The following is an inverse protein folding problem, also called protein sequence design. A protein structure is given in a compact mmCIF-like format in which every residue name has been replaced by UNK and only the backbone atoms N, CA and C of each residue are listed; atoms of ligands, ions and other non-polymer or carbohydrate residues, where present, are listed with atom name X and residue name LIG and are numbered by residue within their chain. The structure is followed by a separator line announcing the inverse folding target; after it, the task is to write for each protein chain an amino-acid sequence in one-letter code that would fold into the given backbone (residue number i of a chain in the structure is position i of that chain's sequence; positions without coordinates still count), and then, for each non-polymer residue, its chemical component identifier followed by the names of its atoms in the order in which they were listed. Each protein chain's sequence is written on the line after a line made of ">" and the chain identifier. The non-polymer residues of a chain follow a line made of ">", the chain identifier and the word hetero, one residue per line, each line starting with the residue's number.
data_IF_238911142031
#
_entry.id   IF_238911142031
#
_cell.length_a   1.000
_cell.length_b   1.000
_cell.length_c   1.000
_cell.angle_alpha   90.00
_cell.angle_beta   90.00
_cell.angle_gamma   90.00
#
_symmetry.space_group_name_H-M   'P 1'
#
loop_
_entity.id
_entity.type
_entity.pdbx_description
1 polymer ?
#
# COMPACT_ATOMS: atom_id res chain seq x y z
N UNK A 1 19.58 -3.76 -30.71
CA UNK A 1 19.10 -2.87 -29.55
C UNK A 1 20.13 -3.01 -28.28
N UNK A 2 20.81 -1.78 -27.61
CA UNK A 2 21.65 -2.53 -26.21
C UNK A 2 20.45 -3.15 -25.27
N UNK A 3 20.45 -4.08 -25.07
CA UNK A 3 20.06 -4.05 -23.46
C UNK A 3 20.44 -3.16 -22.51
N UNK A 4 19.72 -2.22 -22.13
CA UNK A 4 19.49 -1.91 -20.73
C UNK A 4 19.38 -2.49 -19.42
N UNK A 5 20.60 -2.72 -19.02
CA UNK A 5 21.09 -3.62 -17.48
C UNK A 5 19.63 -2.51 -16.58
N UNK A 6 18.89 -3.26 -16.19
CA UNK A 6 18.08 -3.04 -15.21
C UNK A 6 18.44 -3.17 -13.70
N UNK A 7 18.53 -1.82 -12.93
CA UNK A 7 19.00 -1.61 -11.96
C UNK A 7 17.70 -1.27 -11.02
N UNK A 8 17.29 -1.29 -9.91
CA UNK A 8 15.89 -1.60 -8.89
C UNK A 8 16.70 -0.69 -7.17
N UNK A 9 15.86 0.54 -7.25
CA UNK A 9 16.00 0.87 -5.75
C UNK A 9 14.50 0.57 -4.75
N UNK A 10 14.39 -0.35 -4.15
CA UNK A 10 13.50 -0.47 -3.38
C UNK A 10 13.33 0.40 -2.02
N UNK A 11 12.25 0.83 -1.64
CA UNK A 11 11.60 2.03 -0.85
C UNK A 11 11.09 1.28 -0.54
N UNK A 12 10.68 0.98 1.21
CA UNK A 12 9.45 0.68 2.11
C UNK A 12 9.14 2.25 2.45
N UNK A 13 7.69 2.82 1.47
CA UNK A 13 7.54 4.31 1.83
C UNK A 13 7.07 4.94 3.20
N UNK A 14 6.64 3.73 4.00
CA UNK A 14 6.20 4.42 5.37
C UNK A 14 7.64 4.74 6.27
N UNK A 15 8.67 4.14 5.55
CA UNK A 15 10.01 4.24 6.60
C UNK A 15 10.65 5.24 5.99
N UNK A 16 10.83 5.04 4.48
CA UNK A 16 11.79 6.19 4.08
C UNK A 16 10.98 7.74 4.35
N UNK A 17 11.44 8.85 4.02
CA UNK A 17 11.09 10.02 4.54
C UNK A 17 11.13 10.52 5.81
N UNK A 18 10.29 9.15 6.79
CA UNK A 18 10.08 9.78 7.90
C UNK A 18 11.33 10.28 8.63
N UNK A 19 11.09 11.68 9.03
CA UNK A 19 12.07 12.10 9.92
C UNK A 19 11.62 12.13 11.68
N UNK A 20 11.18 11.49 12.15
CA UNK A 20 10.55 11.47 13.43
C UNK A 20 11.42 10.07 14.04
N UNK A 21 12.45 10.47 14.86
CA UNK A 21 13.38 9.01 15.32
C UNK A 21 12.66 8.84 16.42
N UNK A 22 11.53 9.12 16.51
CA UNK A 22 10.66 8.09 18.04
C UNK A 22 10.43 6.99 17.34
N UNK A 23 10.61 5.82 18.30
CA UNK A 23 10.47 4.76 17.91
C UNK A 23 9.92 3.71 19.15
N UNK A 24 8.75 4.45 19.48
CA UNK A 24 8.05 3.68 20.66
C UNK A 24 7.20 2.66 20.11
N UNK A 25 7.39 1.77 21.45
CA UNK A 25 6.87 0.20 20.99
C UNK A 25 5.06 0.75 21.11
N UNK A 26 4.58 0.11 20.12
CA UNK A 26 3.23 -0.09 20.10
C UNK A 26 2.60 1.08 19.90
N UNK A 27 3.71 2.28 19.45
CA UNK A 27 3.34 3.94 18.81
C UNK A 27 2.74 4.13 18.05
N UNK A 28 1.57 5.06 17.79
CA UNK A 28 0.51 5.48 16.81
C UNK A 28 1.77 5.89 15.82
N UNK A 29 0.77 6.25 14.56
CA UNK A 29 1.47 7.21 13.58
C UNK A 29 1.40 8.76 14.03
N UNK A 30 1.17 9.11 15.20
CA UNK A 30 0.99 10.33 15.32
C UNK A 30 2.71 11.06 16.28
N UNK A 31 2.71 9.50 17.00
CA UNK A 31 3.92 9.21 17.67
C UNK A 31 5.03 8.93 16.84
N UNK A 32 5.00 7.46 16.61
CA UNK A 32 6.68 7.31 15.32
C UNK A 32 6.12 8.10 14.16
N UNK A 33 5.61 8.61 13.50
CA UNK A 33 5.68 9.09 12.63
C UNK A 33 5.44 8.04 11.46
N UNK A 34 5.24 8.40 9.73
CA UNK A 34 5.10 7.54 8.63
C UNK A 34 5.92 8.60 7.34
N UNK A 35 6.75 8.01 6.91
CA UNK A 35 7.04 8.29 5.38
C UNK A 35 5.98 8.56 4.52
N UNK A 36 6.02 9.94 3.79
CA UNK A 36 5.02 10.08 2.65
C UNK A 36 5.25 10.25 1.42
N UNK A 37 4.42 10.50 0.67
CA UNK A 37 4.53 10.31 -0.87
C UNK A 37 5.53 11.59 -1.27
N UNK A 38 5.27 12.49 -1.17
CA UNK A 38 5.90 13.41 -0.93
C UNK A 38 7.00 13.90 -0.31
N UNK A 39 7.66 13.16 0.48
CA UNK A 39 9.12 13.07 0.85
C UNK A 39 10.26 12.28 -0.05
N UNK A 40 9.52 11.63 -0.98
CA UNK A 40 10.56 11.51 -1.92
C UNK A 40 10.27 12.28 -3.59
N UNK A 41 11.51 13.26 -2.96
CA UNK A 41 11.54 14.84 -3.64
C UNK A 41 12.30 14.32 -5.13
N UNK A 42 12.09 15.32 -6.08
CA UNK A 42 13.12 15.43 -7.22
C UNK A 42 14.46 15.15 -6.77
N UNK A 43 15.21 16.11 -6.30
CA UNK A 43 16.28 15.95 -5.60
C UNK A 43 16.75 14.49 -5.36
N UNK A 44 15.58 13.67 -4.10
CA UNK A 44 15.91 12.12 -3.58
C UNK A 44 16.12 11.52 -5.79
N UNK A 45 15.29 11.67 -6.19
CA UNK A 45 15.38 10.75 -7.31
C UNK A 45 16.32 11.23 -8.03
N UNK A 46 16.80 12.66 -8.05
CA UNK A 46 17.87 12.88 -9.63
C UNK A 46 19.22 12.30 -8.56
N UNK A 47 19.13 12.37 -7.52
CA UNK A 47 20.55 11.53 -6.83
C UNK A 47 20.36 10.19 -6.97
N UNK A 48 18.97 9.42 -7.03
CA UNK A 48 19.20 8.06 -7.64
C UNK A 48 19.11 7.56 -9.01
N UNK A 49 18.62 8.74 -9.66
CA UNK A 49 18.82 8.20 -11.35
C UNK A 49 20.50 8.52 -11.82
N UNK A 50 21.62 9.71 -10.94
CA UNK A 50 22.57 9.84 -10.73
C UNK A 50 23.66 8.83 -10.11
N UNK A 51 23.14 8.13 -9.06
CA UNK A 51 24.10 6.94 -8.62
C UNK A 51 23.32 5.25 -9.72
N UNK A 52 22.78 5.37 -11.18
CA UNK A 52 22.79 4.54 -12.18
C UNK A 52 21.60 3.78 -11.74
N UNK A 53 20.51 4.14 -10.67
CA UNK A 53 19.35 3.45 -10.88
C UNK A 53 18.64 3.73 -12.15
N UNK A 54 17.93 2.72 -12.13
CA UNK A 54 16.41 2.68 -13.29
C UNK A 54 14.84 3.00 -12.98
N UNK A 55 14.65 2.11 -11.92
CA UNK A 55 13.68 1.85 -11.62
C UNK A 55 13.62 1.72 -10.22
N UNK A 56 12.79 2.48 -9.78
CA UNK A 56 12.33 2.85 -7.73
C UNK A 56 11.31 2.01 -7.96
N UNK A 57 11.31 0.63 -6.52
CA UNK A 57 10.38 -0.02 -6.41
C UNK A 57 9.85 0.50 -4.74
N UNK A 58 8.06 0.75 -4.96
CA UNK A 58 7.22 1.30 -4.12
C UNK A 58 6.69 0.24 -3.25
N UNK A 59 7.27 -0.55 -2.15
CA UNK A 59 6.44 -1.33 -1.51
C UNK A 59 5.69 -0.95 -0.33
N UNK A 60 4.79 -1.09 -0.11
CA UNK A 60 3.37 -1.14 0.86
C UNK A 60 2.79 0.19 0.18
N UNK A 61 2.74 0.53 -1.11
CA UNK A 61 2.06 1.62 -1.45
C UNK A 61 0.76 1.59 -1.19
N UNK A 62 0.05 0.60 -1.47
CA UNK A 62 -1.36 -0.50 -1.52
C UNK A 62 -2.07 -0.22 -0.25
N UNK A 63 -3.23 0.12 -0.03
CA UNK A 63 -3.83 0.14 0.79
C UNK A 63 -4.17 -0.68 1.69
N UNK A 64 -3.38 -0.95 3.09
CA UNK A 64 -3.25 -2.28 3.60
C UNK A 64 -3.55 -1.99 5.15
N UNK A 65 -3.67 -3.34 5.78
CA UNK A 65 -4.46 -2.74 6.93
C UNK A 65 -3.79 -2.40 7.84
N UNK A 66 -4.07 -1.48 8.70
CA UNK A 66 -3.29 -0.52 9.98
C UNK A 66 -4.55 -0.38 10.52
N UNK A 67 -4.11 -0.09 11.98
CA UNK A 67 -5.08 0.18 13.53
C UNK A 67 -5.44 1.76 13.26
N UNK A 68 -4.91 2.31 12.35
CA UNK A 68 -4.83 4.13 11.96
C UNK A 68 -6.63 4.34 11.73
N UNK A 69 -7.74 5.26 12.79
CA UNK A 69 -8.73 5.38 12.14
C UNK A 69 -8.96 6.50 10.86
N UNK A 70 -9.26 5.89 10.30
CA UNK A 70 -10.09 6.87 8.94
C UNK A 70 -11.18 7.05 8.39
N UNK A 71 -11.93 6.68 9.87
CA UNK A 71 -13.36 6.45 9.52
C UNK A 71 -14.32 7.85 9.04
N UNK A 72 -13.62 8.82 9.28
CA UNK A 72 -14.23 10.26 8.01
C UNK A 72 -13.98 10.47 6.89
N UNK A 73 -13.12 9.92 7.11
CA UNK A 73 -12.31 9.21 5.36
C UNK A 73 -13.63 8.58 4.59
N UNK A 74 -14.59 7.78 4.84
CA UNK A 74 -15.18 6.67 4.76
C UNK A 74 -14.15 5.37 4.68
N UNK A 75 -13.17 5.03 5.01
CA UNK A 75 -12.37 4.35 5.02
C UNK A 75 -12.79 3.22 6.29
N UNK A 76 -13.16 1.77 5.95
CA UNK A 76 -13.57 1.58 7.45
C UNK A 76 -12.73 0.95 8.30
N UNK A 77 -12.26 0.84 9.64
CA UNK A 77 -11.15 0.27 10.72
C UNK A 77 -11.46 -1.19 10.49
N UNK A 78 -10.02 -1.68 10.57
CA UNK A 78 -9.75 -2.42 11.14
C UNK A 78 -9.46 -3.36 12.30
N UNK A 79 -9.73 -4.56 12.70
CA UNK A 79 -10.35 -4.86 14.11
C UNK A 79 -8.16 -5.30 14.10
N UNK A 80 -7.59 -4.75 15.41
CA UNK A 80 -6.63 -4.25 15.91
C UNK A 80 -6.08 -5.79 16.10
N UNK A 81 -6.74 -6.52 17.05
CA UNK A 81 -6.67 -8.21 16.89
C UNK A 81 -5.58 -8.66 15.92
N UNK A 82 -5.92 -8.92 14.96
CA UNK A 82 -5.72 -9.30 13.26
C UNK A 82 -4.25 -8.39 12.88
N UNK A 83 -4.30 -6.89 13.49
CA UNK A 83 -3.45 -6.01 12.59
C UNK A 83 -2.07 -6.73 13.36
N UNK A 84 -0.56 -6.56 12.61
CA UNK A 84 0.46 -6.91 12.88
C UNK A 84 1.22 -5.62 13.45
N UNK A 85 0.93 -5.27 15.03
CA UNK A 85 1.54 -4.00 15.85
C UNK A 85 -0.09 -2.87 15.38
N UNK A 86 0.60 -2.11 15.11
CA UNK A 86 -0.16 -0.53 14.74
C UNK A 86 -0.43 -0.36 13.48
N UNK A 87 1.00 -0.15 12.95
CA UNK A 87 1.07 0.08 11.06
C UNK A 87 0.84 -1.29 10.22
N UNK A 88 0.39 -2.64 10.84
CA UNK A 88 0.40 -3.27 9.78
C UNK A 88 1.33 -4.09 9.14
N UNK A 89 1.00 -4.92 7.94
CA UNK A 89 1.63 -5.66 7.60
C UNK A 89 1.95 -5.14 5.59
N UNK A 90 2.76 -4.43 5.14
CA UNK A 90 2.33 -4.15 3.52
C UNK A 90 1.98 -4.64 2.78
N UNK A 91 1.79 -6.31 2.97
CA UNK A 91 1.30 -7.22 2.32
C UNK A 91 -0.11 -7.73 2.35
N UNK A 92 -0.72 -7.06 4.00
CA UNK A 92 -2.20 -7.56 4.04
C UNK A 92 -2.77 -6.24 3.21
N UNK A 93 -3.44 -6.94 2.03
CA UNK A 93 -3.79 -5.25 1.32
C UNK A 93 -5.61 -5.51 1.91
N UNK A 94 -6.22 -4.17 1.95
CA UNK A 94 -7.74 -4.13 2.46
C UNK A 94 -7.99 -3.40 1.11
N UNK A 95 -7.49 -2.86 0.35
CA UNK A 95 -8.13 -2.28 -0.78
C UNK A 95 -7.17 -2.60 -1.94
N UNK A 96 -7.58 -2.70 -2.88
CA UNK A 96 -6.48 -2.92 -4.45
C UNK A 96 -7.03 -1.51 -5.13
N UNK A 97 -8.10 -0.44 -5.04
CA UNK A 97 -7.99 0.20 -6.11
C UNK A 97 -8.20 1.35 -5.22
N UNK A 98 -7.36 1.46 -4.29
CA UNK A 98 -7.01 2.73 -3.12
C UNK A 98 -5.34 2.22 -2.74
N UNK A 99 -4.65 3.39 -2.72
CA UNK A 99 -3.49 3.81 -1.83
C UNK A 99 -3.26 3.63 -0.25
N UNK A 100 -2.32 3.29 0.97
CA UNK A 100 -2.11 3.32 1.97
C UNK A 100 -2.33 5.03 2.49
N UNK A 101 -3.29 5.27 3.45
CA UNK A 101 -3.81 6.49 3.93
C UNK A 101 -2.83 6.96 5.05
N UNK A 102 -1.99 6.28 5.31
CA UNK A 102 -0.31 6.60 6.28
C UNK A 102 0.44 7.26 5.72
N UNK A 103 0.40 7.00 4.01
CA UNK A 103 1.41 7.16 3.17
C UNK A 103 1.21 8.77 2.54
N UNK A 104 -0.30 9.42 2.69
CA UNK A 104 -0.37 10.79 1.81
C UNK A 104 -0.44 12.20 3.18
N UNK A 105 -0.39 12.88 2.72
CA UNK A 105 0.08 14.40 3.77
C UNK A 105 -1.67 14.29 3.55
N UNK A 106 -2.51 14.70 2.83
CA UNK A 106 -3.97 14.93 2.74
C UNK A 106 -4.67 13.48 2.35
N UNK A 107 -5.36 13.09 3.43
CA UNK A 107 -6.13 11.62 3.34
C UNK A 107 -6.87 11.74 2.06
N UNK A 108 -7.81 12.81 1.81
CA UNK A 108 -8.77 12.97 0.67
C UNK A 108 -8.23 13.02 -0.77
N UNK A 109 -6.34 13.42 -0.87
CA UNK A 109 -5.86 13.64 -2.18
C UNK A 109 -4.84 12.15 -2.30
N UNK A 110 -4.96 11.58 -1.37
CA UNK A 110 -3.94 9.98 -1.11
C UNK A 110 -3.65 9.50 -2.43
N UNK A 111 -4.66 9.62 -3.72
CA UNK A 111 -4.52 9.08 -5.33
C UNK A 111 -3.78 9.99 -5.83
N UNK A 112 -4.02 10.79 -5.95
CA UNK A 112 -3.51 12.20 -6.32
C UNK A 112 -2.00 12.35 -5.56
N UNK A 113 -2.28 12.34 -4.48
CA UNK A 113 -0.39 12.75 -4.39
C UNK A 113 0.73 10.91 -4.72
N UNK A 114 -0.01 9.60 -4.90
CA UNK A 114 0.46 8.88 -5.36
C UNK A 114 0.82 9.18 -6.90
N UNK A 115 -0.24 9.60 -7.29
CA UNK A 115 0.27 9.99 -8.84
C UNK A 115 1.07 10.70 -9.49
N UNK A 116 1.31 12.01 -8.45
CA UNK A 116 2.04 12.67 -8.36
C UNK A 116 3.44 12.50 -8.07
N UNK A 117 3.73 11.28 -7.26
CA UNK A 117 4.67 10.86 -7.13
C UNK A 117 5.39 9.89 -8.07
N UNK A 118 4.73 9.35 -8.92
CA UNK A 118 4.33 8.48 -10.26
C UNK A 118 5.09 9.16 -11.00
N UNK A 119 3.97 10.30 -11.30
CA UNK A 119 4.95 11.68 -12.08
C UNK A 119 6.39 12.03 -12.07
N UNK A 120 6.31 12.61 -10.85
CA UNK A 120 8.28 12.85 -10.31
C UNK A 120 9.31 11.30 -10.72
N UNK A 121 8.86 10.96 -10.58
CA UNK A 121 9.57 9.28 -10.85
C UNK A 121 9.97 9.45 -12.11
N UNK A 122 8.43 9.88 -13.05
CA UNK A 122 8.61 9.66 -14.48
C UNK A 122 9.93 10.24 -15.10
N UNK A 123 9.26 11.59 -14.50
CA UNK A 123 10.16 13.22 -14.75
C UNK A 123 11.44 13.04 -14.50
N UNK A 124 12.03 12.00 -13.48
CA UNK A 124 13.48 12.29 -13.71
C UNK A 124 14.39 10.83 -14.27
N UNK A 125 13.39 10.06 -15.29
CA UNK A 125 13.80 9.51 -16.15
C UNK A 125 13.78 7.59 -15.72
N UNK A 126 13.42 7.82 -14.25
CA UNK A 126 12.97 6.45 -13.41
C UNK A 126 11.78 5.93 -14.03
N UNK A 127 11.76 4.52 -13.96
CA UNK A 127 10.31 3.82 -13.87
C UNK A 127 10.11 3.28 -12.45
N UNK A 128 8.41 3.53 -12.66
CA UNK A 128 8.12 2.76 -11.16
C UNK A 128 7.43 1.33 -11.13
N UNK A 129 8.01 0.71 -10.22
CA UNK A 129 7.55 -0.59 -9.64
C UNK A 129 6.59 -0.47 -8.04
N UNK A 130 5.22 -1.10 -8.30
CA UNK A 130 4.97 -1.49 -7.15
C UNK A 130 4.60 -3.03 -7.33
N UNK A 131 4.08 -3.54 -5.32
CA UNK A 131 3.83 -4.95 -5.36
C UNK A 131 2.15 -5.06 -5.86
N UNK A 132 1.91 -6.27 -6.22
CA UNK A 132 0.70 -6.83 -6.46
C UNK A 132 0.74 -8.46 -5.82
N UNK A 133 -0.31 -8.39 -4.90
CA UNK A 133 -0.24 -9.45 -3.60
C UNK A 133 -1.26 -10.48 -4.16
N UNK A 134 -1.47 -11.14 -5.36
CA UNK A 134 -2.95 -11.71 -5.57
C UNK A 134 -3.04 -12.94 -4.74
N UNK A 135 -2.58 -13.27 -4.03
CA UNK A 135 -2.66 -14.72 -3.72
C UNK A 135 -3.59 -14.90 -2.07
N UNK A 136 -3.33 -13.39 -1.71
CA UNK A 136 -4.07 -13.26 -0.32
C UNK A 136 -4.55 -11.27 0.11
N UNK A 137 -5.72 -11.92 0.64
CA UNK A 137 -5.96 -10.15 1.31
C UNK A 137 -5.72 -10.54 3.02
N UNK A 138 -5.93 -8.79 3.37
CA UNK A 138 -6.29 -9.05 4.68
C UNK A 138 -7.36 -9.42 5.20
N UNK A 139 -7.94 -9.44 5.90
CA UNK A 139 -9.47 -10.31 6.96
C UNK A 139 -10.39 -9.71 6.84
N UNK A 140 -10.28 -8.31 6.73
CA UNK A 140 -10.90 -7.27 6.49
C UNK A 140 -11.21 -6.48 5.54
N UNK A 141 -10.45 -7.23 4.92
CA UNK A 141 -10.45 -6.70 3.18
C UNK A 141 -12.04 -5.81 3.00
N UNK A 142 -12.28 -5.03 2.32
CA UNK A 142 -13.00 -4.25 1.32
C UNK A 142 -12.91 -3.14 1.13
N UNK A 143 -13.23 -2.85 -0.50
CA UNK A 143 -12.81 -1.44 -1.10
C UNK A 143 -13.49 -0.46 -1.13
N UNK A 144 -13.65 0.36 -1.15
CA UNK A 144 -14.29 1.44 -0.96
C UNK A 144 -14.12 2.21 -2.65
N UNK A 145 -13.14 2.03 -3.45
CA UNK A 145 -12.94 2.92 -4.62
C UNK A 145 -12.64 1.88 -6.01
N UNK A 146 -13.34 0.53 -5.42
CA UNK A 146 -13.60 -0.32 -6.75
C UNK A 146 -14.65 -0.07 -7.52
N UNK A 147 -14.82 -0.16 -9.01
CA UNK A 147 -15.63 0.43 -10.00
C UNK A 147 -16.85 -0.73 -9.25
N UNK A 148 -17.92 0.01 -9.82
CA UNK A 148 -19.34 -0.65 -9.66
C UNK A 148 -19.50 -2.28 -10.38
N UNK A 149 -18.97 -2.18 -11.82
CA UNK A 149 -19.00 -3.64 -12.32
C UNK A 149 -17.75 -4.48 -11.63
N UNK A 150 -17.00 -4.51 -10.95
CA UNK A 150 -16.32 -5.53 -10.18
C UNK A 150 -17.00 -5.73 -8.77
N UNK A 151 -17.04 -7.17 -9.10
CA UNK A 151 -17.68 -7.84 -8.11
C UNK A 151 -17.07 -8.17 -6.34
N UNK A 152 -17.42 -8.20 -5.38
CA UNK A 152 -16.35 -8.78 -4.38
C UNK A 152 -16.04 -9.92 -4.24
N UNK A 153 -14.90 -10.15 -3.67
CA UNK A 153 -14.75 -11.01 -3.01
C UNK A 153 -15.55 -11.66 -2.37
N UNK A 154 -15.42 -12.82 -2.51
CA UNK A 154 -16.14 -14.56 -2.15
C UNK A 154 -18.02 -13.68 -2.21
N UNK A 155 -18.38 -12.91 -3.06
CA UNK A 155 -20.07 -13.12 -3.75
C UNK A 155 -20.41 -14.06 -4.17
N UNK A 156 -19.88 -14.95 -5.00
CA UNK A 156 -20.05 -15.98 -5.41
C UNK A 156 -19.66 -17.11 -4.95
N UNK A 157 -18.87 -17.33 -3.95
CA UNK A 157 -18.65 -18.17 -3.42
C UNK A 157 -19.61 -19.30 -2.51
N UNK A 158 -19.70 -20.88 -2.81
CA UNK A 158 -20.34 -21.57 -1.98
C UNK A 158 -19.94 -21.65 -0.66
N UNK A 159 -20.56 -21.18 0.48
CA UNK A 159 -20.14 -21.04 1.74
C UNK A 159 -21.08 -22.27 2.42
N UNK A 160 -21.25 -23.39 1.98
CA UNK A 160 -21.96 -24.32 2.66
C UNK A 160 -20.82 -25.64 2.24
N UNK A 161 -20.00 -25.39 1.75
CA UNK A 161 -18.96 -26.12 1.64
C UNK A 161 -17.37 -25.27 2.28
N UNK A 162 -16.60 -26.52 3.16
CA UNK A 162 -15.10 -26.30 3.76
C UNK A 162 -14.22 -25.66 2.03
N UNK A 163 -14.44 -25.66 1.05
CA UNK A 163 -13.66 -25.91 -0.32
C UNK A 163 -14.01 -25.82 -1.38
N UNK A 164 -14.12 -25.29 -2.35
CA UNK A 164 -14.46 -25.35 -3.60
C UNK A 164 -13.42 -24.34 -4.63
N UNK A 165 -12.95 -25.28 -5.68
CA UNK A 165 -11.95 -24.76 -6.66
C UNK A 165 -12.14 -23.52 -7.26
N UNK A 166 -13.38 -23.14 -7.26
CA UNK A 166 -13.59 -21.27 -7.36
C UNK A 166 -14.04 -20.65 -6.69
N UNK A 167 -13.96 -20.69 -5.65
CA UNK A 167 -14.35 -19.71 -4.30
C UNK A 167 -12.54 -19.15 -4.20
N UNK A 168 -13.26 -17.59 -3.62
CA UNK A 168 -12.20 -17.13 -3.53
C UNK A 168 -11.53 -17.37 -1.89
N UNK A 169 -12.43 -17.87 -0.98
CA UNK A 169 -12.17 -18.03 0.27
C UNK A 169 -12.21 -19.66 0.96
N UNK A 170 -11.91 -19.96 2.12
CA UNK A 170 -12.11 -21.22 2.38
C UNK A 170 -13.52 -20.87 3.32
N UNK A 171 -14.71 -21.58 4.07
CA UNK A 171 -14.95 -21.56 4.96
C UNK A 171 -15.05 -22.97 5.65
N UNK A 172 -15.92 -22.76 7.15
CA UNK A 172 -15.71 -23.60 7.99
C UNK A 172 -17.72 -23.87 8.27
N UNK A 173 -18.10 -24.89 7.28
CA UNK A 173 -19.47 -25.22 7.57
C UNK A 173 -19.66 -26.35 8.57
N UNK A 174 -21.13 -25.56 9.31
CA UNK A 174 -21.31 -26.31 10.52
C UNK A 174 -21.81 -27.83 10.24
#
# INVERSE_FOLDING_TARGET
>A
MQRNKIFVYQILTRLFGNKNSRNKPHGTIEENGSGKFNDITDRVLDELRGAGYTHIWYIGALAHASATDYTEYGIPRQFPEIVKGKAGSPYAIRDYYDVDPDLAVDVKERIQEFEELVARTHNAGLKVLIDFVPNHLARNYHSIAKPKHVGEFGAKDDTSVAFAPHNNFYYLPG
#
